data_IF_372865826995
#
_entry.id   IF_372865826995
#
_cell.length_a   1.000
_cell.length_b   1.000
_cell.length_c   1.000
_cell.angle_alpha   90.00
_cell.angle_beta   90.00
_cell.angle_gamma   90.00
#
_symmetry.space_group_name_H-M   'P 1'
#
loop_
_entity.id
_entity.type
_entity.pdbx_description
1 polymer ?
#
# COMPACT_ATOMS: atom_id res chain seq x y z
N UNK A 1 78.27 42.09 4.95
CA UNK A 1 77.34 40.77 5.03
C UNK A 1 76.63 40.63 6.26
N UNK A 2 75.85 40.83 6.45
CA UNK A 2 74.00 40.91 6.19
C UNK A 2 73.32 39.51 7.14
N UNK A 3 72.62 40.65 8.36
CA UNK A 3 71.44 39.92 8.96
C UNK A 3 71.39 38.15 9.16
N UNK A 4 71.70 38.51 10.65
CA UNK A 4 70.35 38.67 11.84
C UNK A 4 68.95 37.72 12.10
N UNK A 5 68.99 37.43 12.98
CA UNK A 5 67.35 37.00 13.88
C UNK A 5 67.00 35.82 13.14
N UNK A 6 65.78 35.33 13.95
CA UNK A 6 65.31 34.96 15.33
C UNK A 6 64.20 33.61 14.78
N UNK A 7 63.82 33.06 16.20
CA UNK A 7 62.85 32.92 16.83
C UNK A 7 61.96 31.50 16.59
N UNK A 8 61.75 30.17 17.09
CA UNK A 8 61.25 29.57 17.81
C UNK A 8 60.09 28.74 17.33
N UNK A 9 59.93 27.79 17.49
CA UNK A 9 58.73 27.37 17.05
C UNK A 9 57.94 26.09 17.64
N UNK A 10 57.55 25.98 18.82
CA UNK A 10 57.09 24.83 19.61
C UNK A 10 55.41 24.79 18.96
N UNK A 11 54.64 23.77 19.13
CA UNK A 11 53.18 23.47 18.37
C UNK A 11 53.19 22.61 19.40
N UNK A 12 51.98 22.59 20.06
CA UNK A 12 51.00 21.98 21.06
C UNK A 12 49.73 22.17 20.33
N UNK A 13 49.08 21.37 20.69
CA UNK A 13 47.56 21.01 20.75
C UNK A 13 46.61 22.04 21.15
N UNK A 14 45.43 22.09 20.41
CA UNK A 14 44.14 22.70 20.24
C UNK A 14 43.44 24.30 20.22
N UNK A 15 43.19 24.58 19.22
CA UNK A 15 41.33 24.69 19.32
C UNK A 15 41.02 26.02 18.16
N UNK A 16 39.66 25.66 17.46
CA UNK A 16 38.83 26.77 17.39
C UNK A 16 37.57 26.38 16.75
N UNK A 17 36.46 25.90 16.73
CA UNK A 17 35.74 27.11 17.06
C UNK A 17 34.92 27.79 15.77
N UNK A 18 33.94 27.76 15.75
CA UNK A 18 32.73 28.87 14.81
C UNK A 18 31.59 28.13 14.98
N UNK A 19 30.39 28.49 15.53
CA UNK A 19 29.52 29.66 16.20
C UNK A 19 28.68 30.05 15.53
N UNK A 20 27.74 30.25 17.16
CA UNK A 20 26.22 30.27 16.93
C UNK A 20 25.41 30.68 15.81
N UNK A 21 24.43 30.57 15.54
CA UNK A 21 23.40 31.12 15.28
C UNK A 21 22.28 30.38 15.08
N UNK A 22 21.61 29.97 16.80
CA UNK A 22 20.77 29.46 17.20
C UNK A 22 19.34 30.75 17.14
N UNK A 23 18.64 30.61 15.28
CA UNK A 23 17.31 31.31 15.35
C UNK A 23 16.36 30.56 16.23
N UNK A 24 15.82 31.22 16.97
CA UNK A 24 14.56 30.63 17.47
C UNK A 24 13.41 30.38 16.42
N UNK A 25 13.24 29.49 15.65
CA UNK A 25 11.95 29.06 14.99
C UNK A 25 11.47 28.12 15.76
N UNK A 26 10.29 29.21 16.91
CA UNK A 26 8.90 28.73 16.97
C UNK A 26 8.44 28.24 15.59
N UNK A 27 8.05 27.28 15.47
CA UNK A 27 6.55 26.73 14.67
C UNK A 27 5.56 27.65 15.15
N UNK A 28 5.19 28.49 13.95
CA UNK A 28 3.78 28.96 14.47
C UNK A 28 2.71 27.39 15.00
N UNK A 29 1.98 27.93 16.00
CA UNK A 29 0.96 27.09 16.07
C UNK A 29 0.00 26.61 14.84
N UNK A 30 0.04 24.87 14.21
CA UNK A 30 -0.86 24.80 13.19
C UNK A 30 -2.00 25.35 13.40
N UNK A 31 -2.60 26.36 12.36
CA UNK A 31 -4.13 26.76 12.87
C UNK A 31 -4.67 25.03 12.57
N UNK A 32 -5.56 24.14 13.04
CA UNK A 32 -6.50 23.02 12.61
C UNK A 32 -7.38 23.66 11.76
N UNK A 33 -7.24 23.06 10.48
CA UNK A 33 -8.25 23.49 9.41
C UNK A 33 -9.15 22.47 10.25
N UNK A 34 -10.22 23.00 10.88
CA UNK A 34 -11.34 21.80 11.32
C UNK A 34 -11.48 21.17 9.89
N UNK A 35 -11.04 19.45 9.67
CA UNK A 35 -11.57 18.84 8.34
C UNK A 35 -13.60 18.71 9.04
N UNK A 36 -14.00 19.74 7.53
CA UNK A 36 -14.88 19.05 7.52
C UNK A 36 -15.26 17.59 7.32
N UNK A 37 -15.92 17.11 8.02
CA UNK A 37 -16.41 15.00 7.88
C UNK A 37 -17.18 15.80 6.10
N UNK A 38 -16.25 14.77 5.77
CA UNK A 38 -16.93 14.26 4.12
C UNK A 38 -18.29 13.90 4.21
N UNK A 39 -18.79 14.57 2.98
CA UNK A 39 -20.07 13.61 3.51
C UNK A 39 -20.94 12.48 3.30
N UNK A 40 -21.55 11.75 4.21
CA UNK A 40 -22.09 10.58 4.24
C UNK A 40 -21.86 9.89 2.85
N UNK A 41 -21.51 8.81 2.43
CA UNK A 41 -21.92 7.87 1.14
C UNK A 41 -23.01 8.00 0.86
N UNK A 42 -23.85 8.83 -0.33
CA UNK A 42 -25.25 8.10 -0.70
C UNK A 42 -25.19 7.11 -1.22
N UNK A 43 -25.10 6.34 -0.73
CA UNK A 43 -25.33 4.57 -0.82
C UNK A 43 -26.97 4.36 -0.44
N UNK A 44 -27.62 5.41 -1.17
CA UNK A 44 -29.29 4.51 -0.73
C UNK A 44 -29.43 2.91 -0.96
N UNK A 45 -30.45 2.35 -0.03
CA UNK A 45 -30.05 1.13 0.25
C UNK A 45 -30.66 0.16 -1.16
N UNK A 46 -29.48 0.09 -1.92
CA UNK A 46 -29.65 -0.89 -3.59
C UNK A 46 -28.00 -1.23 -3.81
N UNK A 47 -28.54 -2.63 -3.89
CA UNK A 47 -27.40 -3.11 -4.30
C UNK A 47 -26.17 -2.29 -5.12
N UNK A 48 -25.29 -2.27 -4.46
CA UNK A 48 -24.41 -1.46 -4.98
C UNK A 48 -23.66 -2.17 -6.65
N UNK A 49 -23.78 -1.70 -7.53
CA UNK A 49 -23.66 -1.44 -9.06
C UNK A 49 -22.23 -2.34 -9.61
N UNK A 50 -22.50 -2.96 -10.37
CA UNK A 50 -21.17 -4.01 -10.95
C UNK A 50 -20.63 -3.41 -11.88
N UNK A 51 -18.94 -3.75 -11.88
CA UNK A 51 -18.32 -2.29 -12.55
C UNK A 51 -17.07 -3.44 -13.90
N UNK A 52 -16.65 -3.58 -15.07
CA UNK A 52 -15.74 -3.92 -15.33
C UNK A 52 -14.76 -3.32 -14.98
N UNK A 53 -13.13 -4.17 -15.42
CA UNK A 53 -12.23 -3.10 -15.43
C UNK A 53 -12.26 -1.83 -16.36
N UNK A 54 -12.62 -2.41 -17.55
CA UNK A 54 -12.68 -1.28 -18.71
C UNK A 54 -13.67 0.29 -17.73
N UNK A 55 -14.40 -0.37 -17.85
CA UNK A 55 -15.24 0.64 -16.82
C UNK A 55 -14.70 1.79 -15.50
N UNK A 56 -14.40 0.77 -14.79
CA UNK A 56 -13.17 1.27 -13.66
C UNK A 56 -12.42 2.04 -14.24
N UNK A 57 -11.62 1.93 -15.51
CA UNK A 57 -10.75 2.45 -16.09
C UNK A 57 -11.22 4.25 -16.84
N UNK A 58 -12.49 4.31 -17.55
CA UNK A 58 -13.31 5.00 -17.79
C UNK A 58 -13.48 6.05 -16.85
N UNK A 59 -13.70 5.75 -15.85
CA UNK A 59 -14.32 6.82 -14.72
C UNK A 59 -13.40 8.38 -14.42
N UNK A 60 -13.78 9.36 -14.21
CA UNK A 60 -13.66 10.62 -14.37
C UNK A 60 -13.80 10.48 -12.38
N UNK A 61 -12.84 11.53 -11.49
CA UNK A 61 -12.77 11.89 -10.31
C UNK A 61 -13.69 12.95 -9.92
N UNK A 62 -14.57 13.16 -9.45
CA UNK A 62 -15.19 14.30 -9.15
C UNK A 62 -14.84 14.52 -7.57
N UNK A 63 -13.75 13.89 -6.81
CA UNK A 63 -13.19 13.86 -5.73
C UNK A 63 -13.87 13.48 -4.52
N UNK A 64 -14.58 12.62 -4.95
CA UNK A 64 -15.45 12.00 -4.03
C UNK A 64 -14.95 10.03 -3.90
N UNK A 65 -15.32 9.43 -3.03
CA UNK A 65 -14.98 7.68 -2.94
C UNK A 65 -16.00 7.31 -3.76
N UNK A 66 -16.09 6.28 -4.75
CA UNK A 66 -16.56 5.29 -5.40
C UNK A 66 -16.55 3.88 -5.06
N UNK A 67 -17.52 3.56 -4.82
CA UNK A 67 -17.40 2.12 -4.06
C UNK A 67 -18.46 1.01 -5.15
N UNK A 68 -17.79 0.20 -5.66
CA UNK A 68 -18.23 -0.84 -5.91
C UNK A 68 -18.09 -2.47 -6.65
N UNK A 69 -19.18 -3.01 -6.91
CA UNK A 69 -18.42 -4.42 -6.69
C UNK A 69 -18.26 -5.12 -8.24
N UNK A 70 -17.36 -5.63 -8.18
CA UNK A 70 -16.29 -6.32 -9.21
C UNK A 70 -17.12 -7.35 -10.35
N UNK A 71 -17.25 -6.91 -11.69
CA UNK A 71 -18.14 -7.61 -12.25
C UNK A 71 -18.20 -9.15 -12.65
N UNK A 72 -18.29 -10.48 -12.32
CA UNK A 72 -18.16 -11.25 -12.35
C UNK A 72 -17.34 -12.18 -11.42
N UNK A 73 -17.15 -11.11 -10.19
CA UNK A 73 -16.67 -11.56 -8.91
C UNK A 73 -16.95 -10.45 -7.73
N UNK A 74 -18.64 -10.82 -7.55
CA UNK A 74 -18.80 -9.78 -6.65
C UNK A 74 -19.00 -10.01 -5.68
N UNK A 75 -18.17 -10.83 -5.03
CA UNK A 75 -17.39 -11.12 -3.97
C UNK A 75 -16.33 -9.80 -3.16
N UNK A 76 -15.70 -9.13 -4.71
CA UNK A 76 -14.18 -8.54 -4.65
C UNK A 76 -15.14 -7.03 -4.75
N UNK A 77 -15.52 -5.78 -3.83
CA UNK A 77 -15.30 -4.76 -3.52
C UNK A 77 -14.42 -3.79 -3.91
N UNK A 78 -14.58 -3.43 -4.88
CA UNK A 78 -13.21 -2.14 -5.45
C UNK A 78 -13.90 -0.53 -5.08
N UNK A 79 -12.73 0.26 -4.48
CA UNK A 79 -12.62 1.48 -3.95
C UNK A 79 -11.75 2.44 -4.54
N UNK A 80 -12.59 3.15 -5.66
CA UNK A 80 -11.65 3.89 -6.07
C UNK A 80 -11.54 5.48 -5.06
N UNK A 81 -10.01 5.92 -4.95
CA UNK A 81 -10.18 6.76 -3.78
C UNK A 81 -9.64 8.18 -4.74
N UNK A 82 -9.99 9.33 -4.26
CA UNK A 82 -9.97 10.52 -5.51
C UNK A 82 -8.37 11.35 -5.25
N UNK A 83 -7.27 10.64 -4.57
CA UNK A 83 -5.90 11.09 -4.92
C UNK A 83 -5.25 9.67 -3.94
N UNK A 84 -4.12 9.25 -3.78
CA UNK A 84 -3.15 8.46 -3.11
C UNK A 84 -3.29 9.15 -1.81
N UNK A 85 -3.44 10.34 -1.32
CA UNK A 85 -2.98 10.86 0.33
C UNK A 85 -4.44 10.33 1.02
N UNK A 86 -5.68 10.29 0.38
CA UNK A 86 -6.55 10.50 0.92
C UNK A 86 -7.06 8.55 1.16
N UNK A 87 -6.37 7.62 0.34
CA UNK A 87 -5.97 6.50 0.31
C UNK A 87 -5.29 5.95 1.70
N UNK A 88 -4.18 6.30 1.35
CA UNK A 88 -2.80 6.00 2.27
C UNK A 88 -3.98 6.65 3.89
N UNK A 89 -4.41 7.99 4.10
CA UNK A 89 -5.07 7.92 5.82
C UNK A 89 -6.09 6.77 5.74
N UNK A 90 -6.78 6.47 4.72
CA UNK A 90 -7.85 5.19 5.83
C UNK A 90 -7.34 3.83 5.29
N UNK A 91 -6.11 3.78 4.69
CA UNK A 91 -5.42 2.37 4.80
C UNK A 91 -3.87 2.14 5.33
N UNK A 92 -3.10 3.16 5.16
CA UNK A 92 -1.98 2.72 5.88
C UNK A 92 -1.70 1.96 6.77
N UNK A 93 -2.99 2.27 7.99
CA UNK A 93 -2.62 1.97 9.64
C UNK A 93 -2.89 0.36 9.10
N UNK A 94 -3.81 -0.11 8.21
CA UNK A 94 -4.39 -1.38 8.38
C UNK A 94 -2.58 -2.22 7.46
N UNK A 95 -2.39 -1.78 6.55
CA UNK A 95 -1.43 -2.25 5.40
C UNK A 95 0.23 -2.44 6.61
N UNK A 96 0.16 -1.72 7.72
CA UNK A 96 1.67 -1.88 8.67
C UNK A 96 0.82 -3.12 9.40
N UNK A 97 -0.36 -2.75 10.17
CA UNK A 97 -1.08 -3.82 10.41
C UNK A 97 -0.94 -5.44 10.00
N UNK A 98 -1.46 -5.81 8.88
CA UNK A 98 -1.46 -6.84 7.40
C UNK A 98 0.22 -6.97 7.07
N UNK A 99 0.57 -6.07 6.16
CA UNK A 99 1.67 -6.48 5.33
C UNK A 99 3.04 -6.80 5.87
N UNK A 100 3.38 -5.40 6.72
CA UNK A 100 4.73 -5.17 6.92
C UNK A 100 5.56 -5.93 7.89
N UNK A 101 6.48 -6.28 7.28
CA UNK A 101 7.73 -7.37 8.52
C UNK A 101 7.61 -6.90 9.70
N UNK A 102 9.02 -5.67 9.62
CA UNK A 102 8.49 -4.66 11.00
C UNK A 102 7.41 -4.09 11.80
N UNK A 103 5.70 -4.36 11.03
CA UNK A 103 4.51 -4.35 11.94
C UNK A 103 4.54 -5.59 12.88
N UNK A 104 4.16 -4.71 14.12
CA UNK A 104 3.60 -5.58 15.08
C UNK A 104 2.04 -6.91 14.39
N UNK A 105 2.20 -7.28 13.89
CA UNK A 105 0.87 -8.62 13.53
C UNK A 105 -0.28 -8.32 14.70
N UNK A 106 0.08 -8.01 15.47
CA UNK A 106 -1.20 -8.05 16.94
C UNK A 106 -1.17 -6.43 17.16
N UNK A 107 -0.65 -5.04 17.06
CA UNK A 107 -0.56 -4.18 17.92
C UNK A 107 -1.03 -3.33 16.44
N UNK A 108 -1.67 -2.31 16.84
CA UNK A 108 -2.18 -1.50 15.54
C UNK A 108 -1.40 -0.11 15.49
N UNK A 109 -0.77 0.25 14.82
CA UNK A 109 0.14 1.27 15.54
C UNK A 109 -0.93 2.78 15.29
N UNK A 110 -0.49 3.55 16.70
CA UNK A 110 -1.14 4.78 16.92
C UNK A 110 -0.29 6.36 15.63
N UNK A 111 -0.86 7.15 15.23
CA UNK A 111 -0.32 8.24 14.51
C UNK A 111 0.85 8.51 14.35
N UNK A 112 1.92 8.13 15.65
CA UNK A 112 2.99 8.80 16.36
C UNK A 112 3.69 7.07 14.98
N UNK A 113 3.51 6.30 15.56
CA UNK A 113 4.20 4.98 15.10
C UNK A 113 3.64 4.78 13.82
N UNK A 114 2.82 5.40 13.63
CA UNK A 114 2.71 5.08 11.72
C UNK A 114 3.39 5.98 10.99
N UNK A 115 3.29 7.11 11.50
CA UNK A 115 4.22 8.89 10.91
C UNK A 115 5.50 7.51 10.91
N UNK A 116 6.25 7.28 11.93
CA UNK A 116 7.97 6.73 11.59
C UNK A 116 8.11 5.19 11.01
N UNK A 117 6.84 4.40 10.47
CA UNK A 117 7.42 3.18 9.99
C UNK A 117 7.47 3.96 8.64
N UNK A 118 6.43 4.85 8.31
CA UNK A 118 6.29 5.66 6.52
C UNK A 118 7.61 5.83 6.55
N UNK A 119 8.11 6.91 7.37
CA UNK A 119 9.46 7.68 7.36
C UNK A 119 10.22 6.80 7.37
N UNK A 120 10.60 5.46 8.15
CA UNK A 120 11.90 4.64 8.00
C UNK A 120 12.06 3.70 6.48
N UNK A 121 11.00 3.82 5.89
CA UNK A 121 10.68 3.29 4.53
C UNK A 121 11.06 4.20 3.35
N UNK A 122 11.34 5.47 3.82
CA UNK A 122 11.78 6.80 2.76
C UNK A 122 10.65 6.89 2.03
N UNK A 123 9.42 6.62 2.72
CA UNK A 123 7.88 7.36 1.78
C UNK A 123 7.68 8.65 2.52
N UNK A 124 6.01 8.75 2.04
CA UNK A 124 5.34 9.34 2.86
C UNK A 124 3.85 8.76 2.70
N UNK A 125 2.87 9.95 3.13
CA UNK A 125 1.40 9.02 3.24
C UNK A 125 0.52 8.35 2.33
N UNK A 126 1.09 9.44 0.83
CA UNK A 126 0.44 9.14 -0.30
C UNK A 126 0.98 8.03 -0.82
N UNK A 127 2.46 7.80 -0.92
CA UNK A 127 3.32 7.05 -1.60
C UNK A 127 3.89 5.51 -0.77
N UNK A 128 3.20 5.18 0.47
CA UNK A 128 3.54 4.30 0.89
C UNK A 128 3.10 2.98 0.37
N UNK A 129 1.69 3.06 -0.26
CA UNK A 129 1.13 2.41 -1.20
C UNK A 129 0.43 2.96 -2.05
N UNK A 130 0.51 2.45 -3.26
CA UNK A 130 -0.25 2.84 -4.49
C UNK A 130 -1.53 2.38 -4.86
N UNK A 131 -1.78 1.27 -4.01
CA UNK A 131 -3.15 0.37 -4.21
C UNK A 131 -3.08 -0.49 -2.95
N UNK A 132 -4.46 -0.97 -2.30
CA UNK A 132 -4.24 -1.76 -1.62
C UNK A 132 -5.28 -3.11 -1.90
N UNK A 133 -5.16 -4.47 -1.26
CA UNK A 133 -6.09 -5.30 -1.01
C UNK A 133 -6.07 -5.84 0.24
N UNK A 134 -7.31 -6.50 0.64
CA UNK A 134 -7.64 -6.71 1.97
C UNK A 134 -8.54 -7.57 2.20
N UNK A 135 -8.46 -9.18 2.75
CA UNK A 135 -9.42 -9.74 2.98
C UNK A 135 -10.88 -9.37 4.00
N UNK A 136 -12.05 -9.40 3.61
CA UNK A 136 -12.43 -8.79 4.63
C UNK A 136 -12.10 -9.22 6.39
N UNK A 137 -12.14 -10.86 6.84
CA UNK A 137 -11.76 -10.71 7.95
C UNK A 137 -10.36 -9.98 8.22
N UNK A 138 -9.42 -9.41 7.60
CA UNK A 138 -8.09 -8.82 7.48
C UNK A 138 -8.99 -7.78 8.47
N UNK A 139 -9.36 -6.67 7.34
CA UNK A 139 -10.43 -5.65 7.45
C UNK A 139 -11.15 -5.48 9.31
N UNK A 140 -11.61 -7.14 9.07
CA UNK A 140 -12.29 -6.93 10.44
C UNK A 140 -11.50 -7.10 11.29
N UNK A 141 -10.50 -7.74 11.78
CA UNK A 141 -9.27 -7.67 12.44
C UNK A 141 -8.79 -6.41 12.73
N UNK A 142 -8.58 -5.54 11.93
CA UNK A 142 -7.40 -4.20 11.93
C UNK A 142 -8.63 -3.07 13.02
N UNK A 143 -9.98 -3.62 12.41
CA UNK A 143 -10.86 -2.37 13.21
C UNK A 143 -10.79 -2.35 14.46
N UNK A 144 -11.42 -4.41 14.97
CA UNK A 144 -11.39 -4.79 16.51
C UNK A 144 -10.23 -4.59 17.07
N UNK A 145 -9.14 -4.97 16.69
CA UNK A 145 -7.92 -4.50 17.52
C UNK A 145 -7.39 -3.10 17.64
N UNK A 146 -7.97 -2.42 17.24
CA UNK A 146 -7.77 -0.63 17.23
C UNK A 146 -8.82 -0.51 18.33
N UNK A 147 -9.77 -1.02 18.23
CA UNK A 147 -10.97 -0.96 18.91
C UNK A 147 -10.62 -1.45 21.01
N UNK A 148 -10.25 -2.41 20.80
CA UNK A 148 -9.50 -3.08 21.76
C UNK A 148 -7.81 -2.98 22.50
N UNK A 149 -7.45 -1.66 21.71
CA UNK A 149 -6.04 -1.52 22.04
C UNK A 149 -6.44 0.15 22.27
N UNK A 150 -7.71 0.90 21.96
CA UNK A 150 -8.15 2.05 22.13
C UNK A 150 -7.39 3.12 21.15
N UNK A 151 -7.11 2.50 20.35
CA UNK A 151 -6.72 3.02 19.00
C UNK A 151 -7.07 4.11 18.08
N UNK A 152 -7.65 5.43 18.82
CA UNK A 152 -8.64 5.95 17.67
C UNK A 152 -8.50 5.85 16.13
N UNK A 153 -9.67 6.10 15.48
CA UNK A 153 -9.94 5.83 13.88
C UNK A 153 -9.77 7.22 13.71
N UNK A 154 -9.05 7.74 12.47
CA UNK A 154 -9.10 8.84 12.34
C UNK A 154 -10.31 8.82 11.23
N UNK A 155 -10.52 10.27 10.45
CA UNK A 155 -11.56 10.18 10.00
C UNK A 155 -11.94 9.45 8.55
N UNK A 156 -10.86 9.40 7.84
CA UNK A 156 -10.80 8.37 6.58
C UNK A 156 -11.11 7.00 6.84
N UNK A 157 -10.47 6.32 7.84
CA UNK A 157 -10.89 5.17 8.81
C UNK A 157 -12.07 4.91 9.27
N UNK A 158 -12.70 6.08 10.10
CA UNK A 158 -14.37 5.95 10.29
C UNK A 158 -14.87 5.78 8.64
N UNK A 159 -14.91 6.51 7.86
CA UNK A 159 -15.84 6.87 6.38
C UNK A 159 -15.29 5.24 6.07
N UNK A 160 -14.04 4.76 5.73
CA UNK A 160 -13.77 3.73 5.57
C UNK A 160 -15.22 2.61 6.50
N UNK A 161 -14.70 2.32 7.40
CA UNK A 161 -15.38 1.07 8.59
C UNK A 161 -17.00 1.28 8.05
N UNK A 162 -17.65 2.74 8.20
CA UNK A 162 -19.16 2.80 7.31
C UNK A 162 -19.39 2.88 6.08
N UNK A 163 -18.48 2.78 5.15
CA UNK A 163 -18.91 1.99 3.58
C UNK A 163 -18.96 0.86 3.78
N UNK A 164 -17.96 -0.15 4.49
CA UNK A 164 -17.86 -1.48 4.42
C UNK A 164 -19.04 -2.47 4.78
N UNK A 165 -19.37 -1.70 5.77
CA UNK A 165 -20.79 -2.02 6.67
C UNK A 165 -21.51 -1.98 5.84
N UNK A 166 -21.88 -0.75 5.01
CA UNK A 166 -22.65 -0.36 3.93
C UNK A 166 -23.12 -1.42 3.02
N UNK A 167 -21.53 -1.66 2.62
CA UNK A 167 -21.49 -2.38 1.56
C UNK A 167 -21.99 -3.97 1.69
N UNK A 168 -22.19 -4.16 3.05
CA UNK A 168 -22.11 -5.37 3.39
C UNK A 168 -21.04 -6.62 3.48
N UNK A 169 -19.73 -5.92 3.15
CA UNK A 169 -18.14 -6.59 2.81
C UNK A 169 -18.04 -7.16 4.80
N UNK A 170 -18.50 -6.10 5.84
CA UNK A 170 -18.17 -6.49 6.94
C UNK A 170 -19.40 -6.35 7.32
N UNK A 171 -19.84 -7.24 8.62
CA UNK A 171 -21.23 -7.00 9.76
C UNK A 171 -20.83 -7.07 10.69
N UNK A 172 -21.91 -6.87 11.68
CA UNK A 172 -21.73 -6.52 13.38
C UNK A 172 -21.84 -8.51 13.74
N UNK A 173 -21.17 -8.43 14.76
CA UNK A 173 -21.11 -9.70 14.91
C UNK A 173 -21.34 -9.81 16.76
N UNK A 174 -21.16 -10.98 17.64
CA UNK A 174 -21.33 -10.67 18.98
C UNK A 174 -20.28 -10.07 19.84
N UNK A 175 -19.19 -10.14 19.38
CA UNK A 175 -17.99 -9.56 19.96
C UNK A 175 -17.07 -8.70 18.89
N UNK A 176 -17.94 -7.90 18.44
CA UNK A 176 -17.30 -7.11 17.28
C UNK A 176 -17.34 -7.48 15.66
N UNK A 177 -16.52 -6.53 14.75
CA UNK A 177 -16.71 -6.76 13.90
C UNK A 177 -16.92 -8.20 13.07
N UNK A 178 -17.36 -8.82 12.15
CA UNK A 178 -17.07 -10.03 11.26
C UNK A 178 -16.84 -9.83 9.89
N UNK A 179 -16.52 -10.50 9.02
CA UNK A 179 -16.93 -10.88 7.71
C UNK A 179 -18.30 -10.85 7.61
N UNK A 180 -18.86 -9.89 6.27
CA UNK A 180 -20.18 -10.35 6.04
C UNK A 180 -20.55 -10.83 5.13
N UNK A 181 -19.36 -11.93 4.57
CA UNK A 181 -19.29 -12.42 2.93
C UNK A 181 -18.39 -12.64 3.02
N UNK A 182 -17.80 -14.19 2.91
CA UNK A 182 -16.99 -15.14 2.81
C UNK A 182 -17.03 -16.26 1.52
N UNK A 183 -15.92 -16.37 0.97
CA UNK A 183 -14.56 -14.99 0.66
C UNK A 183 -15.35 -13.46 0.53
N UNK A 184 -14.68 -12.70 0.91
CA UNK A 184 -14.58 -11.66 0.92
C UNK A 184 -13.28 -10.43 0.44
N UNK A 185 -13.39 -9.69 -0.48
CA UNK A 185 -12.00 -8.55 -0.14
C UNK A 185 -12.43 -7.20 -1.05
N UNK A 186 -11.94 -6.56 -0.36
CA UNK A 186 -11.54 -5.27 -0.91
C UNK A 186 -10.61 -5.27 -1.47
N UNK A 187 -10.44 -4.27 -2.67
CA UNK A 187 -9.06 -3.90 -3.37
C UNK A 187 -9.29 -2.62 -3.88
N UNK A 188 -8.54 -1.62 -3.74
CA UNK A 188 -8.75 -0.05 -3.42
C UNK A 188 -7.51 0.67 -4.62
N UNK A 189 -7.77 1.48 -5.39
CA UNK A 189 -6.89 2.41 -6.45
C UNK A 189 -7.36 3.70 -6.43
N UNK A 190 -6.29 4.99 -6.80
CA UNK A 190 -6.65 6.27 -6.89
C UNK A 190 -6.96 6.63 -8.20
N UNK A 191 -7.62 7.86 -8.04
CA UNK A 191 -7.86 8.74 -9.62
C UNK A 191 -6.49 8.94 -9.67
N UNK A 192 -6.58 9.11 -11.12
CA UNK A 192 -5.20 9.87 -11.81
C UNK A 192 -4.82 11.55 -11.16
N UNK A 193 -4.17 11.94 -11.20
CA UNK A 193 -3.47 12.90 -10.19
C UNK A 193 -1.76 12.97 -10.83
N UNK A 194 -1.45 14.41 -10.36
CA UNK A 194 -0.17 14.91 -10.48
C UNK A 194 0.11 14.80 -9.89
N UNK A 195 1.55 14.39 -10.06
CA UNK A 195 2.55 15.01 -9.05
C UNK A 195 3.02 15.96 -8.22
N UNK A 196 3.24 15.99 -6.64
CA UNK A 196 3.63 16.92 -5.72
C UNK A 196 4.93 17.13 -5.92
N UNK A 197 4.97 17.65 -6.60
CA UNK A 197 6.90 18.39 -7.12
C UNK A 197 7.43 19.04 -5.43
N UNK A 198 6.62 19.18 -4.19
CA UNK A 198 7.04 19.60 -3.07
C UNK A 198 7.77 18.34 -2.30
N UNK A 199 7.45 16.90 -2.79
CA UNK A 199 7.74 15.71 -1.85
C UNK A 199 8.78 15.72 -3.23
N UNK A 200 9.70 14.64 -2.15
CA UNK A 200 10.85 13.59 -2.82
C UNK A 200 10.40 12.59 -3.65
N UNK A 201 9.50 11.88 -3.31
CA UNK A 201 8.52 10.82 -3.71
C UNK A 201 7.69 11.35 -5.14
N UNK A 202 7.20 10.33 -6.26
CA UNK A 202 7.06 10.53 -7.29
C UNK A 202 5.18 10.05 -6.74
N UNK A 203 4.55 10.95 -6.91
CA UNK A 203 2.90 11.23 -6.25
C UNK A 203 2.27 10.82 -7.67
N UNK A 204 2.62 10.73 -8.50
CA UNK A 204 1.73 11.01 -10.13
C UNK A 204 1.28 9.80 -10.21
N UNK A 205 0.22 9.99 -10.36
CA UNK A 205 -0.54 8.56 -11.09
C UNK A 205 -1.47 9.09 -12.45
N UNK A 206 -0.46 8.86 -13.73
CA UNK A 206 -1.21 8.75 -15.05
C UNK A 206 -2.05 7.70 -15.09
N UNK A 207 -2.88 7.67 -16.38
CA UNK A 207 -3.32 6.75 -16.72
C UNK A 207 -3.17 5.20 -17.23
N UNK A 208 -1.53 5.55 -17.31
CA UNK A 208 -1.10 3.98 -17.73
C UNK A 208 -0.73 3.55 -16.05
N UNK A 209 -0.09 3.95 -15.52
CA UNK A 209 0.26 3.76 -14.04
C UNK A 209 -1.15 3.40 -12.86
N UNK A 210 -1.98 4.52 -12.98
CA UNK A 210 -3.84 3.89 -12.87
C UNK A 210 -4.21 2.63 -13.24
N UNK A 211 -4.16 1.86 -14.72
CA UNK A 211 -4.27 1.14 -15.33
C UNK A 211 -3.08 -0.16 -14.65
N UNK A 212 -2.25 -0.31 -14.57
CA UNK A 212 -1.36 -0.93 -13.89
C UNK A 212 -1.68 -1.23 -12.17
N UNK A 213 -1.59 -0.34 -11.79
CA UNK A 213 -1.73 -0.48 -10.09
C UNK A 213 -3.65 -0.89 -9.97
N UNK A 214 -4.46 -0.95 -10.83
CA UNK A 214 -5.67 -1.60 -10.97
C UNK A 214 -5.83 -2.88 -11.23
N UNK A 215 -4.81 -2.93 -11.96
CA UNK A 215 -5.12 -4.33 -12.97
C UNK A 215 -4.13 -5.35 -11.41
N UNK A 216 -3.05 -5.05 -10.70
CA UNK A 216 -2.66 -5.81 -9.47
C UNK A 216 -3.26 -5.62 -8.57
N UNK A 217 -4.32 -4.57 -8.16
CA UNK A 217 -5.42 -5.02 -7.52
C UNK A 217 -6.11 -6.17 -7.47
N UNK A 218 -6.93 -5.91 -8.67
CA UNK A 218 -7.64 -6.92 -8.81
C UNK A 218 -7.37 -8.17 -9.01
N UNK A 219 -6.00 -8.79 -9.18
CA UNK A 219 -5.19 -9.65 -9.44
C UNK A 219 -5.14 -10.41 -7.67
N UNK A 220 -5.20 -9.74 -7.02
CA UNK A 220 -5.57 -9.65 -5.31
C UNK A 220 -6.56 -10.02 -4.75
N UNK A 221 -7.36 -9.14 -5.74
CA UNK A 221 -9.17 -9.72 -5.48
C UNK A 221 -9.51 -11.09 -5.87
N UNK A 222 -9.20 -11.49 -7.33
CA UNK A 222 -9.22 -12.85 -7.81
C UNK A 222 -8.66 -14.19 -6.35
N UNK A 223 -7.27 -13.60 -6.39
CA UNK A 223 -6.44 -14.36 -5.15
C UNK A 223 -7.23 -14.82 -3.97
N UNK A 224 -8.24 -13.74 -3.39
CA UNK A 224 -8.93 -13.95 -1.63
C UNK A 224 -9.90 -14.78 -1.96
N UNK A 225 -10.87 -14.40 -3.53
CA UNK A 225 -12.07 -14.88 -3.74
C UNK A 225 -12.38 -16.17 -4.65
N UNK A 226 -11.34 -16.54 -5.29
CA UNK A 226 -11.26 -17.98 -5.95
C UNK A 226 -10.35 -18.89 -5.74
N UNK A 227 -10.52 -19.93 -5.17
CA UNK A 227 -10.13 -20.75 -4.33
C UNK A 227 -9.42 -21.46 -5.39
N UNK A 228 -9.76 -22.16 -6.65
CA UNK A 228 -8.99 -22.68 -7.73
C UNK A 228 -7.48 -22.25 -7.93
N UNK A 229 -7.77 -20.86 -8.64
CA UNK A 229 -7.27 -19.80 -8.58
C UNK A 229 -5.76 -19.61 -7.60
N UNK A 230 -6.54 -19.58 -6.12
CA UNK A 230 -5.41 -19.29 -5.03
C UNK A 230 -4.51 -21.04 -4.76
N UNK A 231 -5.51 -22.15 -5.36
CA UNK A 231 -4.50 -23.08 -5.51
C UNK A 231 -3.52 -23.40 -6.47
N UNK A 232 -4.15 -22.74 -7.71
CA UNK A 232 -3.23 -22.75 -8.52
C UNK A 232 -1.67 -22.07 -8.61
N UNK A 233 -1.99 -20.72 -7.72
CA UNK A 233 -0.70 -19.67 -7.47
C UNK A 233 0.29 -20.69 -6.61
N UNK A 234 -0.52 -20.88 -5.28
CA UNK A 234 0.40 -22.20 -4.81
C UNK A 234 1.05 -23.02 -5.19
N UNK A 235 0.09 -23.71 -5.81
CA UNK A 235 1.19 -25.30 -7.07
C UNK A 235 2.05 -24.21 -8.00
N UNK A 236 2.22 -23.10 -8.18
CA UNK A 236 3.28 -22.38 -9.17
C UNK A 236 4.20 -21.87 -8.23
N UNK A 237 3.88 -21.50 -7.59
CA UNK A 237 5.10 -21.07 -6.46
C UNK A 237 5.42 -22.54 -5.41
N UNK A 238 5.56 -23.42 -5.04
CA UNK A 238 5.65 -24.57 -4.48
C UNK A 238 6.62 -25.68 -5.40
N UNK A 239 5.49 -25.52 -6.45
CA UNK A 239 5.93 -26.90 -7.50
C UNK A 239 6.73 -26.57 -8.83
N UNK A 240 6.43 -25.74 -9.33
CA UNK A 240 6.95 -25.35 -10.45
C UNK A 240 7.94 -24.05 -10.82
N UNK A 241 7.88 -22.80 -9.79
CA UNK A 241 9.05 -22.36 -9.43
C UNK A 241 10.21 -23.32 -8.86
N UNK A 242 11.70 -23.05 -9.31
CA UNK A 242 12.53 -23.16 -8.99
C UNK A 242 12.84 -22.46 -7.62
N UNK A 243 13.62 -22.53 -6.63
CA UNK A 243 13.74 -22.61 -5.60
C UNK A 243 14.71 -20.98 -5.61
N UNK A 244 15.40 -20.77 -6.41
CA UNK A 244 16.22 -19.39 -7.11
C UNK A 244 14.91 -18.36 -7.62
N UNK A 245 13.92 -19.15 -8.46
CA UNK A 245 12.87 -17.94 -8.41
C UNK A 245 12.27 -17.48 -7.25
N UNK A 246 12.24 -18.19 -6.26
CA UNK A 246 11.39 -18.35 -5.07
C UNK A 246 12.08 -17.03 -4.42
N UNK A 247 13.41 -17.13 -4.07
CA UNK A 247 14.38 -16.63 -3.41
C UNK A 247 14.90 -15.03 -3.98
N UNK A 248 14.46 -14.78 -5.27
CA UNK A 248 14.68 -13.75 -6.22
C UNK A 248 13.40 -12.99 -5.74
N UNK A 249 11.68 -13.81 -5.94
CA UNK A 249 10.73 -13.11 -5.39
C UNK A 249 11.16 -12.50 -4.13
N UNK A 250 11.51 -13.14 -2.72
CA UNK A 250 11.02 -12.65 -1.21
C UNK A 250 12.38 -11.68 -1.32
N UNK A 251 13.64 -11.61 -2.09
CA UNK A 251 14.30 -10.37 -1.81
C UNK A 251 14.04 -9.41 -2.34
N UNK A 252 13.29 -8.91 -3.54
CA UNK A 252 12.51 -8.04 -4.20
C UNK A 252 11.18 -7.58 -3.23
N UNK A 253 10.31 -8.38 -2.65
CA UNK A 253 9.44 -8.16 -1.92
C UNK A 253 9.84 -7.78 -0.59
N UNK A 254 11.26 -8.26 -0.18
CA UNK A 254 11.60 -7.82 1.18
C UNK A 254 12.04 -6.75 1.37
N UNK A 255 12.90 -6.12 0.26
CA UNK A 255 13.06 -4.77 -0.26
C UNK A 255 11.63 -3.90 -0.24
N UNK A 256 10.83 -4.20 0.06
CA UNK A 256 9.72 -3.58 -0.66
C UNK A 256 8.78 -3.29 0.67
N UNK A 257 9.52 -4.14 1.73
CA UNK A 257 9.12 -4.13 3.70
C UNK A 257 7.95 -5.08 3.78
N UNK A 258 7.74 -6.03 2.59
CA UNK A 258 6.91 -7.19 2.70
C UNK A 258 7.88 -8.06 3.85
N UNK A 259 6.66 -8.98 4.74
CA UNK A 259 6.83 -10.00 5.63
C UNK A 259 7.64 -10.78 4.82
N UNK A 260 8.55 -11.46 4.27
CA UNK A 260 9.06 -12.57 3.33
C UNK A 260 8.92 -13.56 4.21
N UNK A 261 8.72 -14.13 5.29
CA UNK A 261 7.92 -15.27 6.45
C UNK A 261 6.98 -15.47 5.93
N UNK A 262 5.98 -14.89 5.59
CA UNK A 262 4.67 -15.03 5.22
C UNK A 262 4.66 -15.45 4.40
N UNK A 263 4.80 -16.80 3.55
CA UNK A 263 4.67 -17.54 2.57
C UNK A 263 3.38 -16.80 1.76
N UNK A 264 2.09 -17.08 2.35
CA UNK A 264 1.14 -16.72 1.62
C UNK A 264 0.80 -15.56 0.95
N UNK A 265 1.54 -13.95 1.63
CA UNK A 265 1.58 -13.20 1.41
C UNK A 265 2.96 -13.07 0.23
N UNK A 266 3.76 -14.00 -0.16
CA UNK A 266 4.83 -13.86 -1.15
C UNK A 266 3.85 -14.76 -2.38
N UNK A 267 3.27 -15.12 -2.24
CA UNK A 267 2.60 -15.85 -3.37
C UNK A 267 1.48 -15.20 -3.45
N UNK A 268 0.62 -14.24 -2.91
CA UNK A 268 -0.11 -13.38 -3.72
C UNK A 268 0.51 -12.08 -4.10
N UNK A 269 1.24 -11.40 -3.53
CA UNK A 269 2.52 -10.48 -4.71
C UNK A 269 2.93 -10.70 -5.67
N UNK A 270 3.11 -12.08 -5.53
CA UNK A 270 4.18 -12.64 -6.88
C UNK A 270 2.94 -12.69 -7.98
N UNK A 271 1.99 -13.77 -7.84
CA UNK A 271 0.90 -13.85 -8.78
C UNK A 271 0.09 -11.83 -9.11
N UNK A 272 0.27 -11.08 -8.75
CA UNK A 272 -0.09 -10.14 -9.26
C UNK A 272 0.77 -9.65 -10.03
N UNK A 273 2.10 -9.28 -9.74
CA UNK A 273 3.11 -8.68 -10.51
C UNK A 273 3.36 -9.40 -11.91
N UNK A 274 2.95 -10.98 -11.58
CA UNK A 274 3.09 -11.72 -12.88
C UNK A 274 1.57 -11.49 -13.99
N UNK A 275 0.44 -11.28 -13.35
CA UNK A 275 -0.81 -10.88 -13.89
C UNK A 275 -0.43 -10.16 -14.85
N UNK A 276 -0.21 -8.94 -14.29
CA UNK A 276 0.39 -8.01 -15.68
C UNK A 276 0.59 -6.53 -15.07
N UNK A 277 1.38 -6.18 -14.43
CA UNK A 277 2.12 -4.83 -14.33
C UNK A 277 2.94 -4.27 -15.03
N UNK A 278 2.60 -3.41 -16.29
CA UNK A 278 3.09 -3.50 -17.60
C UNK A 278 4.01 -2.28 -17.36
N UNK A 279 3.79 -1.06 -16.06
CA UNK A 279 4.48 0.01 -15.60
C UNK A 279 5.85 -0.18 -15.38
N UNK A 280 7.18 0.01 -15.72
CA UNK A 280 8.49 -0.88 -15.50
C UNK A 280 9.01 0.54 -14.50
N UNK A 281 8.08 1.41 -13.84
CA UNK A 281 7.89 2.04 -12.79
C UNK A 281 7.80 1.41 -11.63
N UNK A 282 6.63 0.93 -11.79
CA UNK A 282 5.86 -0.32 -10.78
C UNK A 282 6.70 -1.51 -10.44
N UNK A 283 7.46 -2.34 -11.47
CA UNK A 283 7.84 -3.61 -11.55
C UNK A 283 8.58 -3.82 -13.20
N UNK A 284 9.79 -4.45 -13.11
CA UNK A 284 10.48 -4.90 -14.07
C UNK A 284 11.20 -5.87 -13.65
N UNK A 285 12.09 -6.91 -14.86
CA UNK A 285 12.74 -7.63 -14.35
C UNK A 285 14.04 -7.80 -14.08
N UNK A 286 14.95 -6.70 -14.34
CA UNK A 286 15.98 -5.92 -13.66
C UNK A 286 16.11 -6.19 -11.89
N UNK A 287 14.84 -5.75 -11.81
CA UNK A 287 14.60 -5.75 -10.47
C UNK A 287 14.42 -7.19 -9.07
N UNK A 288 14.19 -8.44 -9.67
CA UNK A 288 14.58 -9.63 -9.76
C UNK A 288 16.02 -9.97 -10.40
N UNK A 289 16.77 -8.86 -10.87
CA UNK A 289 18.30 -9.31 -11.30
C UNK A 289 17.75 -10.33 -12.53
N UNK A 290 16.78 -9.95 -13.74
CA UNK A 290 16.58 -11.00 -14.45
C UNK A 290 16.73 -10.45 -15.64
N UNK A 291 16.48 -11.05 -16.66
CA UNK A 291 16.34 -10.67 -18.19
C UNK A 291 15.01 -10.40 -18.52
N UNK A 292 14.35 -9.48 -19.43
CA UNK A 292 12.53 -9.44 -19.49
C UNK A 292 12.32 -10.65 -20.16
N UNK A 293 13.38 -11.48 -21.01
CA UNK A 293 12.61 -12.68 -21.32
C UNK A 293 12.48 -13.83 -20.42
N UNK A 294 13.44 -13.84 -19.13
CA UNK A 294 13.70 -14.83 -18.28
C UNK A 294 11.99 -14.62 -17.29
N UNK A 295 11.66 -13.29 -17.39
CA UNK A 295 9.99 -12.87 -16.84
C UNK A 295 9.08 -13.14 -17.53
N UNK A 296 9.28 -12.71 -18.80
CA UNK A 296 8.49 -13.58 -19.76
C UNK A 296 8.18 -14.90 -19.60
N UNK A 297 8.92 -15.41 -20.16
CA UNK A 297 9.07 -17.11 -19.65
C UNK A 297 8.53 -17.73 -18.68
N UNK A 298 8.38 -17.02 -17.36
CA UNK A 298 7.92 -17.55 -16.13
C UNK A 298 6.28 -16.80 -16.26
N UNK A 299 6.00 -15.58 -16.82
CA UNK A 299 4.52 -15.13 -17.17
C UNK A 299 3.98 -16.18 -18.10
N UNK A 300 4.61 -16.62 -18.83
CA UNK A 300 4.14 -17.80 -19.31
C UNK A 300 3.80 -19.29 -19.16
N UNK A 301 4.67 -19.58 -18.05
CA UNK A 301 4.73 -20.48 -17.11
C UNK A 301 3.57 -20.74 -16.31
N UNK A 302 3.39 -19.41 -16.11
CA UNK A 302 2.19 -18.99 -14.67
C UNK A 302 0.89 -19.16 -15.48
N UNK A 303 0.68 -18.34 -17.04
CA UNK A 303 -0.62 -18.74 -17.69
C UNK A 303 -0.87 -19.57 -17.58
N UNK A 304 0.41 -21.01 -18.46
CA UNK A 304 -0.48 -22.12 -18.98
C UNK A 304 -0.86 -23.17 -17.87
N UNK A 305 -1.16 -22.21 -16.74
CA UNK A 305 -1.60 -23.56 -15.86
C UNK A 305 -2.89 -23.16 -15.36
N UNK A 306 -2.93 -21.87 -15.61
CA UNK A 306 -4.52 -21.28 -16.08
C UNK A 306 -5.80 -22.23 -16.95
N UNK A 307 -6.17 -22.79 -16.69
CA UNK A 307 -7.65 -23.22 -17.59
C UNK A 307 -8.57 -21.96 -18.05
N UNK A 308 -8.79 -22.14 -19.65
CA UNK A 308 -9.61 -20.75 -19.19
C UNK A 308 -10.66 -20.83 -19.03
#
# INVERSE_FOLDING_TARGET
MNRSAALAGGGAVLMALAGALAWHYRPAPAEAVAAQAPAPLQAAPGALSEQSFEELLAWRSDGQWRLVRLRGQPAVLVLEFPNLLAQGRALNRAAALIEKGDGSRDHVPDDAALADLIAKGGDNAATYFFGHDYTATGLARFFNLALAQQVALNAEEQRLRAALLAAGLLAQGQGGLVSGVEPGALVTFSAVQPDDRSTPQDEGVDPARRASVLRHELSHGRYFTDAAYRAHCAFFWRQLMSEGERQAWRAYLGAQGYDVRNEELMINEMQAFLMHTPDERDFKAADLHWKPADLAALRDRFQLGLKP
#
